data_IF_706242464834
#
_entry.id   IF_706242464834
#
_cell.length_a   1.000
_cell.length_b   1.000
_cell.length_c   1.000
_cell.angle_alpha   90.00
_cell.angle_beta   90.00
_cell.angle_gamma   90.00
#
_symmetry.space_group_name_H-M   'P 1'
#
loop_
_entity.id
_entity.type
_entity.pdbx_description
1 polymer ?
#
# COMPACT_ATOMS: atom_id res chain seq x y z
N UNK A 1 -14.89 -10.51 -26.27
CA UNK A 1 -14.20 -10.83 -25.18
C UNK A 1 -13.95 -9.94 -24.28
N UNK A 2 -14.70 -10.48 -23.15
CA UNK A 2 -14.81 -9.75 -21.89
C UNK A 2 -13.64 -9.27 -20.73
N UNK A 3 -12.49 -9.67 -21.51
CA UNK A 3 -11.20 -8.82 -20.67
C UNK A 3 -11.64 -7.57 -19.97
N UNK A 4 -12.72 -7.50 -18.80
CA UNK A 4 -12.75 -6.40 -18.00
C UNK A 4 -11.44 -6.39 -16.99
N UNK A 5 -10.52 -5.38 -16.87
CA UNK A 5 -9.73 -5.03 -16.19
C UNK A 5 -9.71 -5.09 -14.74
N UNK A 6 -9.38 -7.07 -14.90
CA UNK A 6 -9.37 -7.92 -13.24
C UNK A 6 -8.12 -7.04 -12.55
N UNK A 7 -7.18 -6.76 -13.33
CA UNK A 7 -6.25 -5.98 -12.54
C UNK A 7 -6.43 -4.77 -11.80
N UNK A 8 -6.98 -3.84 -12.29
CA UNK A 8 -7.38 -2.44 -11.62
C UNK A 8 -8.49 -2.80 -10.58
N UNK A 9 -9.55 -3.55 -10.61
CA UNK A 9 -10.21 -4.37 -9.67
C UNK A 9 -9.09 -4.50 -8.43
N UNK A 10 -8.63 -5.56 -8.66
CA UNK A 10 -7.27 -5.73 -7.85
C UNK A 10 -6.48 -5.00 -7.14
N UNK A 11 -6.15 -4.27 -7.31
CA UNK A 11 -5.16 -3.00 -7.24
C UNK A 11 -6.04 -2.40 -6.05
N UNK A 12 -7.36 -1.99 -6.96
CA UNK A 12 -8.17 -1.24 -5.79
C UNK A 12 -8.15 -1.98 -4.31
N UNK A 13 -8.72 -3.29 -4.31
CA UNK A 13 -8.70 -3.94 -3.25
C UNK A 13 -7.55 -4.31 -2.51
N UNK A 14 -6.48 -4.36 -2.74
CA UNK A 14 -5.14 -4.69 -2.32
C UNK A 14 -4.80 -2.92 -1.87
N UNK A 15 -5.18 -1.98 -1.92
CA UNK A 15 -5.33 -1.02 -1.43
C UNK A 15 -6.19 0.05 -0.43
N UNK A 16 -7.01 -0.62 -0.60
CA UNK A 16 -8.17 -0.68 0.28
C UNK A 16 -7.70 -1.52 1.61
N UNK A 17 -7.14 -3.12 1.75
CA UNK A 17 -6.94 -4.18 2.67
C UNK A 17 -5.59 -3.01 3.39
N UNK A 18 -4.72 -2.18 2.10
CA UNK A 18 -3.41 -1.78 2.65
C UNK A 18 -3.42 -0.58 3.66
N UNK A 19 -4.61 0.14 2.84
CA UNK A 19 -4.40 1.58 3.77
C UNK A 19 -5.40 1.16 4.80
N UNK A 20 -6.44 0.47 5.02
CA UNK A 20 -6.67 0.41 6.34
C UNK A 20 -5.95 0.02 7.67
N UNK A 21 -5.10 -1.06 6.96
CA UNK A 21 -4.06 -1.10 7.70
C UNK A 21 -3.08 -0.48 8.41
N UNK A 22 -2.29 0.45 7.58
CA UNK A 22 -0.94 0.95 7.47
C UNK A 22 -1.17 2.55 7.95
N UNK A 23 -2.37 2.91 8.04
CA UNK A 23 -2.96 4.37 8.52
C UNK A 23 -3.62 3.84 9.71
N UNK A 24 -4.04 2.77 10.10
CA UNK A 24 -4.81 2.97 11.31
C UNK A 24 -4.56 4.00 12.41
N UNK A 25 -3.27 4.09 13.07
CA UNK A 25 -3.32 5.30 14.11
C UNK A 25 -2.68 6.64 13.66
N UNK A 26 -2.33 6.43 12.08
CA UNK A 26 -1.84 7.79 11.41
C UNK A 26 -2.83 8.71 11.31
N UNK A 27 -2.49 10.25 11.15
CA UNK A 27 -3.30 11.60 11.30
C UNK A 27 -3.22 11.39 9.97
N UNK A 28 -4.35 12.54 9.69
CA UNK A 28 -4.48 12.68 8.14
C UNK A 28 -3.33 13.72 7.37
N UNK A 29 -2.43 14.70 8.53
CA UNK A 29 -1.51 14.96 7.97
C UNK A 29 -0.13 14.06 7.29
N UNK A 30 -0.05 12.95 8.10
CA UNK A 30 0.48 11.77 8.14
C UNK A 30 0.22 10.83 6.65
N UNK A 31 -1.30 10.84 6.81
CA UNK A 31 -1.98 10.22 6.05
C UNK A 31 -1.38 10.45 4.19
N UNK A 32 -1.90 12.10 4.54
CA UNK A 32 -1.66 12.71 2.96
C UNK A 32 -0.09 12.89 2.76
N UNK A 33 0.82 12.43 3.56
CA UNK A 33 2.24 12.53 3.03
C UNK A 33 2.39 11.25 2.63
N UNK A 34 2.05 10.28 3.26
CA UNK A 34 2.32 9.00 3.03
C UNK A 34 1.65 8.18 1.97
N UNK A 35 0.45 8.58 1.56
CA UNK A 35 -0.52 8.22 0.83
C UNK A 35 0.01 7.70 -1.15
N UNK A 36 0.51 8.66 -1.24
CA UNK A 36 1.67 8.63 -2.94
C UNK A 36 2.18 7.52 -2.79
N UNK A 37 3.20 7.38 -1.87
CA UNK A 37 4.29 6.21 -1.47
C UNK A 37 3.65 5.00 -1.35
N UNK A 38 2.50 5.04 -0.29
CA UNK A 38 1.67 3.10 -0.20
C UNK A 38 1.07 3.43 -1.35
N UNK A 39 0.68 4.23 -2.44
CA UNK A 39 0.01 3.44 -3.68
C UNK A 39 0.88 2.98 -4.35
N UNK A 40 2.48 3.62 -4.85
CA UNK A 40 3.27 2.82 -5.41
C UNK A 40 3.83 1.43 -4.73
N UNK A 41 3.57 1.50 -3.33
CA UNK A 41 4.05 0.14 -2.73
C UNK A 41 3.05 -0.94 -3.17
N UNK A 42 1.62 -0.65 -3.20
CA UNK A 42 0.63 -1.41 -3.32
C UNK A 42 0.57 -2.29 -4.38
N UNK A 43 1.37 -0.93 -5.77
CA UNK A 43 1.30 -1.53 -7.49
C UNK A 43 2.43 -2.47 -7.14
N UNK A 44 3.78 -2.78 -6.47
CA UNK A 44 4.38 -3.96 -6.47
C UNK A 44 3.90 -5.60 -6.03
N UNK A 45 2.97 -5.12 -4.97
CA UNK A 45 1.86 -6.22 -4.71
C UNK A 45 1.35 -7.35 -6.20
N UNK A 46 1.15 -6.70 -7.30
CA UNK A 46 0.99 -7.43 -8.34
C UNK A 46 -0.33 -7.87 -8.47
N UNK A 47 -1.00 -6.95 -7.72
CA UNK A 47 -3.33 -7.81 -6.97
C UNK A 47 -2.97 -8.61 -6.01
N UNK A 48 -2.11 -9.46 -5.67
CA UNK A 48 -1.93 -10.07 -4.09
C UNK A 48 -2.22 -9.59 -2.72
N UNK A 49 -3.27 -10.13 -2.37
CA UNK A 49 -4.00 -9.08 -1.23
C UNK A 49 -2.76 -9.26 0.18
N UNK A 50 -2.19 -10.67 0.44
CA UNK A 50 -1.95 -11.26 1.26
C UNK A 50 -0.74 -10.47 1.18
N UNK A 51 0.12 -9.98 0.01
CA UNK A 51 1.48 -9.10 0.56
C UNK A 51 0.77 -7.64 0.70
N UNK A 52 -0.25 -6.91 0.26
CA UNK A 52 -0.59 -5.97 0.61
C UNK A 52 -0.88 -5.73 2.22
N UNK A 53 -1.54 -6.76 2.80
CA UNK A 53 -1.82 -7.09 3.74
C UNK A 53 -0.32 -6.90 4.85
N UNK A 54 0.78 -7.83 4.38
CA UNK A 54 1.94 -8.12 4.92
C UNK A 54 2.88 -6.41 4.67
N UNK A 55 2.42 -5.93 3.70
CA UNK A 55 3.10 -4.43 3.34
C UNK A 55 2.54 -3.48 4.30
N UNK A 56 1.27 -3.99 4.78
CA UNK A 56 0.45 -2.63 5.70
C UNK A 56 1.22 -2.86 7.07
N UNK A 57 1.07 -4.19 7.85
CA UNK A 57 1.30 -4.58 9.01
C UNK A 57 2.98 -3.96 8.70
N UNK A 58 3.70 -3.98 8.14
CA UNK A 58 4.91 -3.60 8.34
C UNK A 58 4.95 -1.48 8.20
N UNK A 59 4.43 -1.08 7.74
CA UNK A 59 4.77 0.48 7.49
C UNK A 59 3.52 1.15 8.36
N UNK A 60 2.64 0.18 9.05
CA UNK A 60 1.47 0.51 10.36
C UNK A 60 2.51 1.18 11.58
N UNK A 61 3.77 0.65 11.57
CA UNK A 61 4.81 1.27 12.61
C UNK A 61 5.83 1.97 12.16
N UNK A 62 5.66 2.55 10.98
CA UNK A 62 6.54 3.56 10.18
C UNK A 62 6.33 4.98 9.93
N UNK A 63 7.28 5.79 10.83
CA UNK A 63 6.05 7.49 10.74
C UNK A 63 6.80 8.19 9.94
N UNK A 64 7.89 7.93 9.46
CA UNK A 64 8.66 8.57 8.51
C UNK A 64 8.46 8.29 6.97
N UNK A 65 8.50 9.71 6.12
CA UNK A 65 8.40 9.07 4.87
C UNK A 65 10.17 8.52 4.53
N UNK A 66 10.95 8.81 4.66
CA UNK A 66 12.30 8.34 4.32
C UNK A 66 12.39 6.42 4.40
N UNK A 67 11.24 6.18 5.96
CA UNK A 67 11.37 4.71 5.87
C UNK A 67 10.05 3.76 5.22
N UNK A 68 9.51 4.76 4.62
CA UNK A 68 7.90 4.04 3.66
C UNK A 68 9.38 4.13 2.61
N UNK A 69 9.69 4.92 1.98
CA UNK A 69 10.66 4.88 0.68
C UNK A 69 11.62 4.10 0.70
N UNK A 70 12.23 3.81 1.76
CA UNK A 70 13.23 2.50 2.05
C UNK A 70 12.29 1.17 1.75
N UNK A 71 11.05 1.22 1.96
CA UNK A 71 10.15 -0.13 1.70
C UNK A 71 10.26 -0.06 0.43
N UNK A 72 9.47 0.98 -0.61
CA UNK A 72 8.98 1.17 -1.73
C UNK A 72 10.64 0.90 -2.85
N UNK A 73 11.69 1.23 -2.09
CA UNK A 73 12.91 1.21 -3.13
C UNK A 73 13.45 -0.21 -2.37
N UNK A 74 13.46 -1.33 -1.64
CA UNK A 74 13.82 -2.77 -1.44
C UNK A 74 13.07 -3.26 -1.99
N UNK A 75 13.60 -4.62 -2.69
CA UNK A 75 13.16 -5.82 -2.92
C UNK A 75 12.15 -6.68 -2.53
N UNK A 76 11.01 -6.77 -2.96
CA UNK A 76 9.85 -7.73 -2.16
C UNK A 76 10.31 -8.86 -2.69
#
# INVERSE_FOLDING_TARGET
DHLFKLGNLFLEECWSIFSEIAFFEKNNDERVQLEAIGREIVKKCDGLPLAAKTLGNLLRFKDSRQEWQSVLNSEV
#
